data_IF_023331011748
#
_entry.id   IF_023331011748
#
_cell.length_a   1.000
_cell.length_b   1.000
_cell.length_c   1.000
_cell.angle_alpha   90.00
_cell.angle_beta   90.00
_cell.angle_gamma   90.00
#
_symmetry.space_group_name_H-M   'P 1'
#
loop_
_entity.id
_entity.type
_entity.pdbx_description
1 polymer ?
#
# COMPACT_ATOMS: atom_id res chain seq x y z
N UNK A 1 10.22 -6.66 3.08
CA UNK A 1 9.58 -7.09 4.02
C UNK A 1 8.48 -6.39 4.33
N UNK A 2 7.05 -7.01 3.50
CA UNK A 2 5.99 -6.25 3.46
C UNK A 2 5.08 -5.25 4.40
N UNK A 3 4.79 -4.25 4.16
CA UNK A 3 4.24 -3.61 5.85
C UNK A 3 2.55 -4.13 5.61
N UNK A 4 2.56 -5.01 4.67
CA UNK A 4 1.11 -6.09 5.00
C UNK A 4 1.54 -7.32 5.17
N UNK A 5 2.61 -7.74 5.77
CA UNK A 5 2.57 -9.36 5.42
C UNK A 5 1.85 -10.06 6.08
N UNK A 6 0.90 -10.69 6.21
CA UNK A 6 0.47 -11.68 7.35
C UNK A 6 0.41 -12.88 5.90
N UNK A 7 0.60 -13.88 6.37
CA UNK A 7 0.15 -14.80 4.87
C UNK A 7 -0.75 -15.50 5.58
N UNK A 8 -1.50 -15.56 6.62
CA UNK A 8 -2.57 -16.22 7.14
C UNK A 8 -4.16 -15.86 7.35
N UNK A 9 -3.79 -14.01 7.13
CA UNK A 9 -4.67 -13.34 7.08
C UNK A 9 -5.90 -13.21 5.73
N UNK A 10 -6.86 -14.51 6.05
CA UNK A 10 -7.62 -14.29 4.67
C UNK A 10 -8.30 -13.02 4.20
N UNK A 11 -8.73 -11.83 5.53
CA UNK A 11 -9.00 -11.01 5.44
C UNK A 11 -7.94 -9.97 4.48
N UNK A 12 -6.85 -9.96 4.45
CA UNK A 12 -5.73 -9.81 3.95
C UNK A 12 -5.12 -10.37 2.48
N UNK A 13 -5.78 -11.35 2.00
CA UNK A 13 -5.64 -12.07 0.72
C UNK A 13 -6.31 -11.53 0.01
N UNK A 14 -6.50 -9.99 -0.44
CA UNK A 14 -7.27 -9.68 -1.47
C UNK A 14 -6.86 -9.92 -2.64
N UNK A 15 -7.92 -11.19 -3.38
CA UNK A 15 -7.79 -11.74 -4.51
C UNK A 15 -6.80 -10.48 -5.21
N UNK A 16 -5.46 -10.74 -5.93
CA UNK A 16 -5.52 -9.50 -6.77
C UNK A 16 -5.44 -10.51 -8.58
N UNK A 17 -6.50 -9.54 -8.81
CA UNK A 17 -6.99 -9.85 -10.37
C UNK A 17 -5.93 -8.74 -11.20
N UNK A 18 -4.64 -9.76 -11.48
CA UNK A 18 -3.03 -8.98 -11.65
C UNK A 18 -3.66 -8.19 -13.46
N UNK A 19 -5.06 -8.42 -13.83
CA UNK A 19 -5.45 -7.80 -14.81
C UNK A 19 -6.57 -7.13 -14.98
N UNK A 20 -6.79 -5.90 -13.94
CA UNK A 20 -7.21 -4.66 -13.50
C UNK A 20 -6.64 -3.66 -13.34
N UNK A 21 -6.37 -2.15 -13.92
CA UNK A 21 -5.88 -1.51 -13.86
C UNK A 21 -6.48 -0.09 -13.12
N UNK A 22 -6.32 0.42 -12.29
CA UNK A 22 -5.21 -0.19 -11.08
C UNK A 22 -5.09 -1.33 -10.71
N UNK A 23 -4.42 -1.87 -10.26
CA UNK A 23 -4.69 -3.39 -9.67
C UNK A 23 -3.19 -3.80 -9.45
N UNK A 24 -2.58 -4.93 -8.91
CA UNK A 24 -1.55 -5.15 -8.19
C UNK A 24 -0.43 -4.74 -8.20
N UNK A 25 0.00 -4.19 -9.35
CA UNK A 25 1.08 -3.75 -10.05
C UNK A 25 1.31 -2.16 -9.14
N UNK A 26 0.43 -1.40 -8.92
CA UNK A 26 -0.08 0.17 -8.69
C UNK A 26 0.17 -0.14 -7.16
N UNK A 27 -0.50 -0.97 -6.88
CA UNK A 27 -0.21 -1.37 -5.30
C UNK A 27 0.90 -1.40 -4.59
N UNK A 28 1.43 -1.98 -5.35
CA UNK A 28 3.42 -2.50 -4.75
C UNK A 28 4.23 -0.85 -5.08
N UNK A 29 3.88 -0.26 -5.88
CA UNK A 29 4.34 1.21 -5.55
C UNK A 29 3.55 2.25 -4.38
N UNK A 30 2.49 2.02 -3.99
CA UNK A 30 2.21 2.26 -2.93
C UNK A 30 2.65 1.83 -1.35
N UNK A 31 3.05 0.09 -1.33
CA UNK A 31 3.57 -0.28 -0.78
C UNK A 31 5.14 0.49 -0.51
N UNK A 32 5.67 0.70 -1.26
CA UNK A 32 7.00 1.30 -0.98
C UNK A 32 7.31 2.77 -1.45
N UNK A 33 6.35 3.32 -1.36
CA UNK A 33 5.92 4.37 -1.11
C UNK A 33 5.82 4.74 0.64
N UNK A 34 4.56 3.96 1.16
CA UNK A 34 4.46 3.90 2.44
C UNK A 34 5.95 3.10 3.42
N UNK A 35 6.50 2.33 3.01
CA UNK A 35 8.08 2.01 3.54
C UNK A 35 9.07 2.99 3.88
N UNK A 36 9.02 3.86 2.54
CA UNK A 36 9.78 4.75 2.68
C UNK A 36 9.31 5.86 3.54
N UNK A 37 8.34 6.66 3.98
CA UNK A 37 7.61 6.98 4.78
C UNK A 37 8.13 6.36 6.07
N UNK A 38 8.02 5.44 6.36
CA UNK A 38 8.27 4.39 7.82
C UNK A 38 9.25 4.56 8.15
N UNK A 39 10.29 4.37 6.89
CA UNK A 39 11.60 4.14 7.58
C UNK A 39 12.63 5.36 7.80
N UNK A 40 11.92 6.35 7.06
CA UNK A 40 12.39 7.91 7.14
C UNK A 40 11.96 8.63 8.37
N UNK A 41 10.84 7.72 9.27
CA UNK A 41 9.95 8.56 10.13
C UNK A 41 9.14 9.76 10.50
N UNK A 42 9.00 9.33 8.79
CA UNK A 42 8.27 10.25 8.45
C UNK A 42 6.44 9.88 8.77
N UNK A 43 5.72 8.83 8.68
CA UNK A 43 4.72 8.33 9.29
C UNK A 43 4.83 7.36 9.99
N UNK A 44 4.40 7.11 11.02
CA UNK A 44 4.09 5.57 11.94
C UNK A 44 3.74 4.70 11.06
N UNK A 45 4.61 3.26 11.31
CA UNK A 45 4.07 1.93 10.74
C UNK A 45 2.19 1.53 10.77
N UNK A 46 1.50 2.12 12.20
CA UNK A 46 0.39 1.95 12.32
C UNK A 46 -0.74 2.89 11.36
N UNK A 47 0.16 3.87 11.21
CA UNK A 47 -0.77 4.59 10.14
C UNK A 47 -0.54 4.54 8.42
N UNK A 48 0.55 4.26 8.43
CA UNK A 48 0.76 3.57 7.38
C UNK A 48 -0.22 2.29 7.02
N UNK A 49 -0.26 1.39 7.86
CA UNK A 49 -0.98 0.34 7.37
C UNK A 49 -2.41 0.41 7.47
N UNK A 50 -2.88 1.87 8.19
CA UNK A 50 -4.62 2.51 7.96
C UNK A 50 -4.55 2.91 6.79
N UNK A 51 -3.76 3.97 6.40
CA UNK A 51 -3.71 4.53 4.58
C UNK A 51 -3.66 3.23 3.69
N UNK A 52 -2.81 2.40 3.81
CA UNK A 52 -2.93 1.71 2.80
C UNK A 52 -4.35 0.53 3.21
N UNK A 53 -4.93 0.09 4.14
CA UNK A 53 -6.05 -0.57 4.30
C UNK A 53 -7.18 0.19 4.31
N UNK A 54 -7.39 1.12 4.00
CA UNK A 54 -8.00 2.31 4.15
C UNK A 54 -8.88 2.44 2.62
N UNK A 55 -7.82 3.12 1.96
CA UNK A 55 -7.82 3.51 0.62
C UNK A 55 -6.40 3.73 -0.34
N UNK A 56 -6.08 2.58 -0.70
CA UNK A 56 -4.38 2.45 -1.42
C UNK A 56 -4.88 3.58 -2.48
N UNK A 57 -5.57 3.20 -3.10
CA UNK A 57 -5.88 4.00 -4.97
C UNK A 57 -5.73 5.63 -4.47
N UNK A 58 -6.20 6.28 -3.28
CA UNK A 58 -6.38 7.60 -2.70
C UNK A 58 -4.61 7.36 -2.46
N UNK A 59 -4.06 7.16 -1.97
CA UNK A 59 -2.54 7.07 -1.74
C UNK A 59 -1.75 7.15 -3.15
N UNK A 60 -2.23 6.14 -3.93
CA UNK A 60 -2.03 5.91 -5.53
C UNK A 60 -1.86 7.22 -5.96
N UNK A 61 -3.20 7.52 -5.99
CA UNK A 61 -3.64 9.13 -6.92
C UNK A 61 -2.59 10.34 -5.95
N UNK A 62 -2.11 10.33 -5.02
CA UNK A 62 -0.89 11.17 -4.14
C UNK A 62 0.26 10.82 -4.46
N UNK A 63 0.80 10.28 -4.71
CA UNK A 63 2.26 9.27 -5.30
C UNK A 63 1.81 10.08 -6.95
N UNK A 64 0.89 10.11 -7.84
CA UNK A 64 0.93 9.93 -9.19
C UNK A 64 0.44 11.75 -9.53
N UNK A 65 -0.20 12.19 -8.45
CA UNK A 65 -0.68 14.20 -8.79
C UNK A 65 0.46 15.11 -8.01
N UNK A 66 1.46 14.55 -7.22
CA UNK A 66 2.13 15.17 -6.77
C UNK A 66 3.67 15.58 -7.81
N UNK A 67 3.56 15.21 -8.69
CA UNK A 67 4.60 15.52 -9.46
C UNK A 67 4.62 15.99 -10.69
#
# INVERSE_FOLDING_TARGET
MELGGCADCETNLWPEARNVFPGAKEKDEVEDYLHRKVCSGKTSLAEAQREIASDWYAVYQRIHKGN
#
